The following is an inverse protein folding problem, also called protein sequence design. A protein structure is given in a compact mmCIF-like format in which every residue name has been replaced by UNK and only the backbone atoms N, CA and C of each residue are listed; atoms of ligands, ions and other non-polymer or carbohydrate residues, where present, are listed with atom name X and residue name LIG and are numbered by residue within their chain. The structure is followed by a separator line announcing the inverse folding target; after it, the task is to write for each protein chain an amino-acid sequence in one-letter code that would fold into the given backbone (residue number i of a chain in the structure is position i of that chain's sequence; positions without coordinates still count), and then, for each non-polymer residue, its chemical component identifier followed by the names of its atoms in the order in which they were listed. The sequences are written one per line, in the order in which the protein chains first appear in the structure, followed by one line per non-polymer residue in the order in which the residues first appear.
data_IF_790852054456
#
_entry.id   IF_790852054456
#
_cell.length_a   1.000
_cell.length_b   1.000
_cell.length_c   1.000
_cell.angle_alpha   90.00
_cell.angle_beta   90.00
_cell.angle_gamma   90.00
#
_symmetry.space_group_name_H-M   'P 1'
#
loop_
_entity.id
_entity.type
_entity.pdbx_description
1 polymer ?
#
# COMPACT_ATOMS: atom_id res chain seq x y z
N UNK A 1 30.59 79.80 -12.35
CA UNK A 1 30.10 78.82 -11.26
C UNK A 1 29.15 78.12 -11.41
N UNK A 2 27.95 78.87 -11.81
CA UNK A 2 26.48 78.07 -12.31
C UNK A 2 26.37 77.14 -12.85
N UNK A 3 26.72 76.80 -13.88
CA UNK A 3 26.76 75.47 -14.81
C UNK A 3 28.05 73.96 -14.41
N UNK A 4 28.38 74.74 -12.98
CA UNK A 4 29.54 73.47 -12.72
C UNK A 4 28.04 72.89 -11.30
N UNK A 5 27.24 73.53 -10.99
CA UNK A 5 26.45 73.44 -9.67
C UNK A 5 25.01 72.48 -10.34
N UNK A 6 24.92 72.48 -11.84
CA UNK A 6 23.67 71.81 -12.39
C UNK A 6 24.38 70.14 -12.55
N UNK A 7 25.83 70.13 -12.55
CA UNK A 7 26.49 69.23 -13.74
C UNK A 7 26.71 68.43 -12.22
N UNK A 8 26.96 68.72 -10.93
CA UNK A 8 27.29 67.58 -9.68
C UNK A 8 25.28 67.42 -9.38
N UNK A 9 24.55 68.25 -9.19
CA UNK A 9 23.06 67.71 -8.97
C UNK A 9 22.81 66.98 -9.94
N UNK A 10 23.28 66.96 -11.74
CA UNK A 10 22.87 65.81 -12.33
C UNK A 10 23.35 64.11 -11.76
N UNK A 11 24.65 64.38 -11.76
CA UNK A 11 25.33 63.13 -11.45
C UNK A 11 24.74 62.19 -10.20
N UNK A 12 24.40 63.65 -9.18
CA UNK A 12 23.49 62.77 -7.65
C UNK A 12 22.40 62.17 -8.25
N UNK A 13 21.66 62.72 -9.02
CA UNK A 13 20.32 62.54 -9.59
C UNK A 13 20.52 61.14 -10.05
N UNK A 14 21.36 60.86 -10.91
CA UNK A 14 21.80 59.75 -11.44
C UNK A 14 22.28 58.33 -10.56
N UNK A 15 22.70 58.94 -9.84
CA UNK A 15 23.28 57.74 -8.90
C UNK A 15 22.11 57.46 -7.44
N UNK A 16 21.16 58.17 -7.06
CA UNK A 16 20.06 58.14 -6.04
C UNK A 16 18.91 56.88 -7.18
N UNK A 17 18.51 57.56 -7.99
CA UNK A 17 18.03 56.74 -9.06
C UNK A 17 18.43 54.99 -9.19
N UNK A 18 19.42 54.66 -9.78
CA UNK A 18 19.61 53.60 -9.87
C UNK A 18 20.04 53.11 -8.43
N UNK A 19 20.31 53.54 -7.23
CA UNK A 19 19.88 52.79 -6.04
C UNK A 19 18.73 52.00 -5.74
N UNK A 20 17.68 53.06 -5.62
CA UNK A 20 16.22 53.33 -5.62
C UNK A 20 15.59 52.38 -6.20
N UNK A 21 15.74 52.42 -7.81
CA UNK A 21 14.96 51.61 -8.81
C UNK A 21 15.97 49.91 -8.68
N UNK A 22 17.00 49.91 -8.45
CA UNK A 22 17.04 48.80 -8.27
C UNK A 22 16.99 47.93 -7.05
N UNK A 23 16.28 48.55 -5.71
CA UNK A 23 16.23 47.96 -4.71
C UNK A 23 14.36 47.85 -4.90
N UNK A 24 14.00 48.59 -5.48
CA UNK A 24 12.41 48.17 -6.07
C UNK A 24 12.37 47.13 -7.19
N UNK A 25 12.85 47.35 -8.32
CA UNK A 25 12.72 46.09 -9.03
C UNK A 25 13.07 44.92 -8.38
N UNK A 26 14.03 44.99 -7.18
CA UNK A 26 14.38 43.74 -6.13
C UNK A 26 13.25 43.29 -5.48
N UNK A 27 12.99 44.36 -4.97
CA UNK A 27 11.64 44.06 -4.04
C UNK A 27 10.31 43.64 -4.60
N UNK A 28 10.03 44.50 -5.66
CA UNK A 28 8.91 43.69 -6.46
C UNK A 28 9.34 42.00 -7.30
N UNK A 29 10.17 41.77 -7.41
CA UNK A 29 10.94 40.67 -7.97
C UNK A 29 10.12 39.57 -6.48
N UNK A 30 10.60 39.62 -5.66
CA UNK A 30 10.80 39.34 -3.90
C UNK A 30 9.31 39.15 -3.89
N UNK A 31 7.87 40.13 -3.83
CA UNK A 31 6.90 40.00 -3.65
C UNK A 31 6.46 39.01 -4.29
N UNK A 32 6.62 39.03 -5.65
CA UNK A 32 6.24 38.20 -7.44
C UNK A 32 6.35 36.61 -6.48
N UNK A 33 7.86 36.55 -6.50
CA UNK A 33 8.32 35.18 -5.98
C UNK A 33 7.37 34.44 -4.60
N UNK A 34 7.26 35.29 -3.34
CA UNK A 34 6.40 34.79 -2.22
C UNK A 34 4.99 34.47 -2.80
N UNK A 35 4.73 35.35 -3.76
CA UNK A 35 3.22 35.00 -4.11
C UNK A 35 3.15 33.52 -4.90
N UNK A 36 4.19 33.52 -5.51
CA UNK A 36 4.07 32.29 -6.43
C UNK A 36 4.65 30.71 -5.61
N UNK A 37 5.33 31.26 -4.52
CA UNK A 37 5.20 30.19 -3.50
C UNK A 37 4.53 29.50 -2.93
N UNK A 38 3.39 30.46 -2.64
CA UNK A 38 1.95 30.63 -1.30
C UNK A 38 1.22 30.09 -2.87
N UNK A 39 1.01 30.20 -3.87
CA UNK A 39 0.20 29.12 -4.92
C UNK A 39 1.03 27.97 -5.34
N UNK A 40 2.39 27.79 -4.78
CA UNK A 40 2.51 26.21 -5.07
C UNK A 40 2.04 25.49 -3.71
N UNK A 41 2.28 26.19 -2.48
CA UNK A 41 1.69 25.43 -1.24
C UNK A 41 0.33 25.38 -1.40
N UNK A 42 -0.33 25.96 -1.67
CA UNK A 42 -2.17 26.11 -1.87
C UNK A 42 -2.10 24.99 -3.11
N UNK A 43 -1.45 24.70 -3.63
CA UNK A 43 -1.51 23.38 -5.09
C UNK A 43 -0.91 22.07 -4.47
N UNK A 44 -0.38 22.42 -3.47
CA UNK A 44 0.78 21.20 -2.74
C UNK A 44 1.61 20.94 -3.27
N UNK A 45 2.25 21.61 -4.10
CA UNK A 45 3.64 21.68 -4.92
C UNK A 45 4.56 22.07 -4.00
N UNK A 46 5.02 21.03 -2.91
CA UNK A 46 6.07 21.35 -2.19
C UNK A 46 7.49 21.88 -3.03
N UNK A 47 7.75 20.67 -3.65
CA UNK A 47 9.13 21.35 -4.62
C UNK A 47 8.99 23.04 -5.27
N UNK A 48 7.80 22.82 -5.57
CA UNK A 48 7.91 23.91 -6.31
C UNK A 48 8.20 25.43 -5.34
N UNK A 49 7.11 24.92 -4.36
CA UNK A 49 7.47 25.95 -3.23
C UNK A 49 8.49 26.60 -2.40
N UNK A 50 9.25 25.33 -2.27
CA UNK A 50 10.57 25.35 -1.48
C UNK A 50 11.61 26.02 -2.71
N UNK A 51 11.42 25.92 -3.89
CA UNK A 51 12.33 26.45 -4.95
C UNK A 51 12.40 28.06 -5.41
N UNK A 52 10.86 28.09 -4.91
CA UNK A 52 10.20 30.04 -5.06
C UNK A 52 10.35 30.69 -3.36
N UNK A 53 10.56 29.60 -2.22
CA UNK A 53 10.93 30.17 -1.57
C UNK A 53 12.59 30.81 -0.99
N UNK A 54 13.00 29.54 -1.79
CA UNK A 54 14.50 29.96 -1.83
C UNK A 54 14.86 31.02 -2.54
N UNK A 55 14.32 31.19 -3.68
CA UNK A 55 14.75 32.14 -4.54
C UNK A 55 14.05 33.85 -3.92
N UNK A 56 13.10 34.17 -3.19
CA UNK A 56 12.74 34.83 -2.29
C UNK A 56 13.69 35.17 -1.13
N UNK A 57 14.56 33.84 -0.75
CA UNK A 57 15.40 34.35 0.12
C UNK A 57 16.74 34.86 0.05
N UNK A 58 17.16 33.91 -1.50
CA UNK A 58 18.52 34.71 -2.17
C UNK A 58 17.84 36.07 -2.73
N UNK A 59 17.12 36.94 -2.66
CA UNK A 59 16.86 38.06 -2.92
C UNK A 59 16.94 39.05 -1.57
N UNK A 60 15.99 38.37 -0.61
CA UNK A 60 16.45 38.86 1.40
C UNK A 60 15.65 37.70 1.81
N UNK A 61 16.73 37.06 2.41
CA UNK A 61 16.72 36.96 3.72
C UNK A 61 15.85 37.26 4.68
N UNK A 62 14.87 36.76 5.21
CA UNK A 62 13.50 36.41 6.07
C UNK A 62 13.20 35.34 7.08
N UNK A 63 13.15 35.37 8.10
CA UNK A 63 12.65 34.77 8.98
C UNK A 63 11.66 33.89 8.61
N UNK A 64 10.26 34.67 7.83
CA UNK A 64 9.89 33.63 7.36
C UNK A 64 10.50 32.76 5.89
N UNK A 65 11.15 33.14 5.35
CA UNK A 65 11.99 31.97 4.09
C UNK A 65 12.14 30.95 4.82
N UNK A 66 13.24 31.57 5.92
CA UNK A 66 13.76 30.18 6.55
C UNK A 66 12.84 29.18 7.45
N UNK A 67 11.95 29.85 7.88
CA UNK A 67 10.80 28.71 8.50
C UNK A 67 10.68 27.97 7.48
N UNK A 68 9.52 28.96 6.48
CA UNK A 68 9.21 27.86 5.27
C UNK A 68 9.83 27.10 4.26
N UNK A 69 11.33 26.95 4.17
CA UNK A 69 12.39 25.65 4.21
C UNK A 69 12.08 24.94 4.92
N UNK A 70 12.50 24.88 6.38
CA UNK A 70 12.17 24.03 7.04
C UNK A 70 10.75 23.73 6.92
N UNK A 71 10.00 24.02 6.99
CA UNK A 71 8.75 23.17 7.10
C UNK A 71 8.43 22.60 5.50
N UNK A 72 8.99 22.86 4.41
CA UNK A 72 8.74 22.21 3.05
C UNK A 72 9.69 21.32 2.74
N UNK A 73 11.01 21.35 3.70
CA UNK A 73 11.85 19.92 3.61
C UNK A 73 11.27 18.83 4.25
N UNK A 74 10.92 19.18 5.21
CA UNK A 74 9.53 18.17 6.36
C UNK A 74 8.37 17.50 5.16
N UNK A 75 7.59 18.82 4.76
CA UNK A 75 6.43 18.46 3.69
C UNK A 75 7.12 17.39 2.32
N UNK A 76 7.99 18.01 1.59
CA UNK A 76 8.76 16.80 0.47
C UNK A 76 8.95 15.54 1.03
N UNK A 77 9.68 15.55 2.33
CA UNK A 77 9.63 14.19 2.86
C UNK A 77 9.12 13.15 2.84
N UNK A 78 7.91 13.99 3.86
CA UNK A 78 6.38 13.30 3.49
C UNK A 78 5.27 13.11 2.37
N UNK A 79 5.72 13.95 0.93
CA UNK A 79 5.00 13.50 -0.01
C UNK A 79 6.02 12.43 -0.42
N UNK A 80 7.36 12.22 -0.55
CA UNK A 80 8.07 11.33 -0.84
C UNK A 80 7.45 10.22 -0.49
N UNK A 81 7.42 10.02 0.96
CA UNK A 81 6.90 8.63 1.60
C UNK A 81 5.58 8.58 1.26
N UNK A 82 4.92 9.31 0.78
CA UNK A 82 3.37 9.12 0.58
C UNK A 82 3.19 8.16 -0.70
N UNK A 83 4.12 8.87 -1.72
CA UNK A 83 4.18 8.02 -2.67
C UNK A 83 4.61 6.60 -2.82
N UNK A 84 5.43 6.38 -1.75
CA UNK A 84 6.33 4.82 -1.35
C UNK A 84 5.03 4.34 -0.85
N UNK A 85 3.72 4.90 -0.20
CA UNK A 85 2.91 4.43 0.41
C UNK A 85 3.68 3.88 1.89
N UNK A 86 4.44 4.79 2.21
CA UNK A 86 5.22 4.39 3.81
C UNK A 86 4.09 5.40 4.75
N UNK A 87 3.06 5.13 5.00
CA UNK A 87 2.25 6.17 5.80
C UNK A 87 2.13 6.88 7.16
N UNK A 88 3.64 5.27 7.92
CA UNK A 88 3.68 6.04 9.20
C UNK A 88 5.20 7.39 8.79
N UNK A 89 6.36 6.99 7.77
CA UNK A 89 6.89 7.84 7.70
C UNK A 89 6.19 9.25 7.10
N UNK A 90 5.23 9.47 6.56
CA UNK A 90 4.41 10.44 5.79
C UNK A 90 3.56 11.49 7.09
N UNK A 91 2.97 10.30 7.48
CA UNK A 91 2.63 11.28 8.96
C UNK A 91 3.11 11.97 9.69
N UNK A 92 4.56 11.05 10.21
CA UNK A 92 5.46 11.92 11.01
C UNK A 92 6.27 12.81 10.77
N UNK A 93 6.70 13.36 9.28
CA UNK A 93 7.35 13.68 8.44
C UNK A 93 5.85 15.20 8.82
N UNK A 94 5.03 15.42 8.22
CA UNK A 94 3.43 16.14 7.91
C UNK A 94 3.53 16.72 9.67
N UNK A 95 3.57 15.68 10.21
CA UNK A 95 3.90 16.32 11.96
C UNK A 95 5.02 17.17 12.34
N UNK A 96 6.13 16.69 11.84
CA UNK A 96 7.17 17.79 11.80
C UNK A 96 7.22 18.82 11.27
N UNK A 97 6.95 19.04 10.43
CA UNK A 97 6.73 20.34 9.15
C UNK A 97 5.63 21.27 10.34
N UNK A 98 4.51 20.56 10.93
CA UNK A 98 3.57 21.74 11.74
C UNK A 98 3.90 21.90 13.33
N UNK A 99 5.23 20.75 13.61
CA UNK A 99 5.91 21.41 14.62
C UNK A 99 7.28 22.41 14.50
N UNK A 100 7.30 22.97 13.37
CA UNK A 100 8.22 24.01 13.17
C UNK A 100 8.19 24.83 14.09
N UNK A 101 8.87 25.64 14.97
CA UNK A 101 9.02 26.66 15.84
C UNK A 101 8.59 28.12 14.30
N UNK A 102 7.93 28.96 15.02
CA UNK A 102 7.37 30.38 14.33
C UNK A 102 6.50 29.61 12.80
N UNK A 103 6.04 28.29 12.82
CA UNK A 103 5.95 27.78 11.35
C UNK A 103 4.34 29.05 10.71
N UNK A 104 4.77 28.95 9.29
CA UNK A 104 3.62 29.61 8.83
C UNK A 104 2.40 29.05 8.53
N UNK A 105 1.41 30.14 8.62
CA UNK A 105 0.21 29.24 8.69
C UNK A 105 -0.57 29.05 7.67
N UNK A 106 -0.28 29.45 6.36
CA UNK A 106 -0.38 29.21 5.32
C UNK A 106 0.49 27.61 4.73
N UNK A 107 1.53 27.81 4.89
CA UNK A 107 1.90 26.00 5.13
C UNK A 107 0.90 25.06 5.86
N UNK A 108 1.02 25.62 7.18
CA UNK A 108 0.23 24.77 8.10
C UNK A 108 -0.89 24.16 8.07
N UNK A 109 -1.23 25.12 7.06
CA UNK A 109 -3.35 24.36 6.57
C UNK A 109 -3.05 23.53 5.39
N UNK A 110 -2.47 23.87 4.32
CA UNK A 110 -1.79 22.96 3.53
C UNK A 110 -1.51 21.47 3.70
N UNK A 111 -0.16 21.57 4.84
CA UNK A 111 0.05 20.58 5.23
C UNK A 111 -1.01 19.72 6.28
N UNK A 112 -1.89 20.68 6.82
CA UNK A 112 -2.64 19.56 8.15
C UNK A 112 -4.08 18.98 6.65
N UNK A 113 -4.10 19.51 5.38
CA UNK A 113 -4.98 18.64 4.57
C UNK A 113 -4.52 17.84 3.56
N UNK A 114 -2.87 17.80 3.71
CA UNK A 114 -2.29 16.74 3.31
C UNK A 114 -2.08 15.90 4.19
N UNK A 115 -2.13 15.94 5.82
CA UNK A 115 -1.94 14.55 6.86
C UNK A 115 -3.25 14.11 6.77
N UNK A 116 -4.65 15.20 6.69
CA UNK A 116 -5.65 14.33 6.62
C UNK A 116 -5.95 13.56 5.43
N UNK A 117 -5.12 13.38 4.17
CA UNK A 117 -5.61 12.72 2.75
C UNK A 117 -4.63 11.13 3.54
N UNK A 118 -3.29 11.68 3.74
CA UNK A 118 -2.46 10.50 4.17
C UNK A 118 -3.21 9.75 5.03
N UNK A 119 -3.90 10.41 6.04
CA UNK A 119 -4.68 9.08 7.02
C UNK A 119 -5.77 8.75 6.58
N UNK A 120 -6.49 9.11 5.57
CA UNK A 120 -7.65 8.68 5.17
C UNK A 120 -7.22 7.32 4.05
N UNK A 121 -5.51 7.70 3.37
CA UNK A 121 -5.52 6.48 2.63
C UNK A 121 -4.83 5.11 3.37
N UNK A 122 -3.99 5.96 4.49
CA UNK A 122 -3.49 4.59 5.47
C UNK A 122 -4.71 3.61 6.17
N UNK A 123 -6.04 4.70 6.88
CA UNK A 123 -6.94 3.64 7.25
C UNK A 123 -7.84 3.05 6.23
N UNK A 124 -7.52 3.20 4.67
CA UNK A 124 -8.40 2.68 3.33
C UNK A 124 -7.37 1.69 3.34
N UNK A 125 -6.00 1.84 3.31
CA UNK A 125 -5.09 0.72 3.20
C UNK A 125 -5.24 -0.92 3.83
N UNK A 126 -5.31 -0.19 5.54
CA UNK A 126 -5.52 -0.99 6.43
C UNK A 126 -6.86 -1.67 6.58
N UNK A 127 -8.02 -1.06 5.62
CA UNK A 127 -9.04 -1.88 6.35
C UNK A 127 -8.97 -3.44 4.98
N UNK A 128 -8.58 -2.17 3.86
CA UNK A 128 -8.30 -3.59 2.65
C UNK A 128 -7.45 -5.05 2.90
N UNK A 129 -6.47 -4.16 3.49
CA UNK A 129 -5.55 -5.56 4.11
C UNK A 129 -6.53 -6.55 5.32
N UNK A 130 -7.03 -6.08 6.08
CA UNK A 130 -7.86 -7.00 7.04
C UNK A 130 -8.70 -7.61 6.19
N UNK A 131 -9.39 -7.22 5.65
CA UNK A 131 -10.33 -7.60 4.17
C UNK A 131 -9.52 -8.71 3.41
N UNK A 132 -8.84 -8.98 2.86
CA UNK A 132 -7.86 -9.33 2.36
C UNK A 132 -7.47 -10.74 3.48
N UNK A 133 -6.99 -10.40 4.36
CA UNK A 133 -6.30 -11.41 5.47
C UNK A 133 -7.86 -12.67 5.84
N UNK A 134 -8.84 -11.68 6.38
CA UNK A 134 -10.71 -12.41 6.40
C UNK A 134 -10.32 -12.85 5.39
N UNK A 135 -10.52 -13.15 3.82
CA UNK A 135 -10.92 -14.13 2.65
C UNK A 135 -9.46 -14.98 2.54
N UNK A 136 -8.61 -14.80 3.01
CA UNK A 136 -7.50 -15.94 2.97
C UNK A 136 -8.06 -16.56 3.88
N UNK A 137 -8.12 -16.55 5.27
CA UNK A 137 -8.49 -17.50 5.73
C UNK A 137 -9.76 -18.36 5.87
N UNK A 138 -10.69 -17.79 5.43
CA UNK A 138 -12.04 -18.34 5.06
C UNK A 138 -11.76 -18.94 4.21
N UNK A 139 -10.55 -18.69 2.80
CA UNK A 139 -10.43 -19.81 1.75
C UNK A 139 -9.67 -20.61 2.36
N UNK A 140 -8.79 -20.37 3.67
CA UNK A 140 -7.64 -21.81 4.21
C UNK A 140 -8.88 -22.90 4.98
N UNK A 141 -9.21 -22.17 5.45
CA UNK A 141 -10.57 -23.17 6.22
C UNK A 141 -12.02 -23.82 5.14
N UNK A 142 -12.22 -23.11 4.30
CA UNK A 142 -12.58 -24.67 3.12
C UNK A 142 -11.95 -25.31 2.74
N UNK A 143 -10.75 -25.07 2.45
CA UNK A 143 -9.84 -26.02 1.92
C UNK A 143 -9.45 -26.72 2.69
N UNK A 144 -9.66 -26.80 4.10
CA UNK A 144 -9.72 -27.53 5.16
C UNK A 144 -10.45 -28.94 5.07
N UNK A 145 -11.92 -28.00 5.39
CA UNK A 145 -13.23 -28.47 5.53
C UNK A 145 -13.02 -29.38 4.41
N UNK A 146 -12.82 -29.28 2.87
CA UNK A 146 -12.97 -30.44 1.33
C UNK A 146 -11.97 -31.53 1.68
N UNK A 147 -10.57 -31.00 1.95
CA UNK A 147 -9.51 -31.95 2.55
C UNK A 147 -9.82 -33.05 3.53
N UNK A 148 -10.69 -32.51 4.51
CA UNK A 148 -11.64 -33.57 5.71
C UNK A 148 -12.53 -34.19 4.69
N UNK A 149 -13.38 -33.97 4.30
CA UNK A 149 -14.40 -34.42 3.47
C UNK A 149 -13.72 -35.65 2.50
N UNK A 150 -13.10 -35.41 1.66
CA UNK A 150 -12.16 -36.08 0.93
C UNK A 150 -11.81 -37.41 1.90
N UNK A 151 -10.97 -37.25 2.59
CA UNK A 151 -10.13 -38.22 3.50
C UNK A 151 -11.40 -39.49 4.17
N UNK A 152 -12.61 -38.64 4.40
CA UNK A 152 -13.61 -39.17 5.19
C UNK A 152 -14.53 -40.08 4.05
N UNK A 153 -13.95 -39.69 2.99
CA UNK A 153 -14.98 -40.26 1.38
C UNK A 153 -14.08 -41.53 1.05
N UNK A 154 -12.64 -41.38 1.46
CA UNK A 154 -12.08 -42.43 0.87
C UNK A 154 -12.52 -43.22 1.85
N UNK A 155 -12.15 -43.20 3.21
CA UNK A 155 -12.28 -44.00 4.46
C UNK A 155 -13.25 -44.75 4.05
N UNK A 156 -14.75 -44.12 3.78
CA UNK A 156 -15.96 -44.89 3.66
C UNK A 156 -15.60 -46.27 2.44
N UNK A 157 -15.10 -45.36 1.19
CA UNK A 157 -15.17 -46.37 0.12
C UNK A 157 -13.95 -47.93 0.39
N UNK A 158 -13.13 -47.31 1.52
CA UNK A 158 -12.63 -48.64 1.64
C UNK A 158 -13.19 -49.61 2.80
N UNK A 159 -13.78 -49.13 3.31
CA UNK A 159 -14.40 -49.97 4.66
C UNK A 159 -15.69 -50.57 3.61
N UNK A 160 -15.83 -49.86 2.40
CA UNK A 160 -17.12 -50.76 2.33
C UNK A 160 -16.60 -51.81 1.27
N UNK A 161 -15.41 -51.50 0.34
CA UNK A 161 -14.72 -52.47 0.08
C UNK A 161 -14.13 -53.40 0.96
N UNK A 162 -13.77 -53.61 2.34
CA UNK A 162 -13.05 -54.46 2.90
C UNK A 162 -14.85 -55.07 3.24
N UNK A 163 -15.54 -55.00 3.43
CA UNK A 163 -17.26 -54.67 3.55
C UNK A 163 -17.28 -56.03 2.71
N UNK A 164 -17.35 -55.85 1.13
CA UNK A 164 -17.98 -56.37 0.10
C UNK A 164 -17.03 -57.39 0.05
N UNK A 165 -15.31 -57.41 -0.15
CA UNK A 165 -14.69 -58.59 -0.17
C UNK A 165 -14.91 -59.64 1.36
N UNK A 166 -15.69 -59.37 2.80
CA UNK A 166 -15.66 -60.51 3.91
C UNK A 166 -17.01 -61.01 2.86
N UNK A 167 -17.74 -60.26 2.39
CA UNK A 167 -19.16 -60.53 2.39
C UNK A 167 -19.02 -62.01 1.63
N UNK A 168 -18.05 -61.22 0.70
CA UNK A 168 -17.82 -62.48 -1.01
C UNK A 168 -17.32 -64.00 -0.33
N UNK A 169 -16.05 -63.32 0.76
CA UNK A 169 -15.24 -65.02 1.27
C UNK A 169 -16.28 -65.33 2.20
N UNK A 170 -17.34 -64.68 2.72
CA UNK A 170 -18.45 -65.36 3.75
C UNK A 170 -19.34 -66.57 2.73
N UNK A 171 -20.04 -66.10 1.78
CA UNK A 171 -20.68 -66.41 0.63
C UNK A 171 -20.03 -67.73 0.22
N UNK A 172 -18.61 -67.57 -0.21
CA UNK A 172 -17.85 -68.47 -0.73
C UNK A 172 -17.59 -69.73 0.48
N UNK A 173 -17.35 -69.55 1.96
CA UNK A 173 -17.35 -70.19 2.80
C UNK A 173 -18.72 -70.90 2.61
N UNK A 174 -20.05 -70.06 2.58
CA UNK A 174 -21.04 -71.04 2.80
C UNK A 174 -21.84 -71.85 1.90
N UNK A 175 -21.17 -71.51 0.59
CA UNK A 175 -21.12 -72.98 -0.47
C UNK A 175 -20.39 -73.95 -0.40
N UNK A 176 -19.35 -73.62 0.60
CA UNK A 176 -18.29 -74.85 0.54
C UNK A 176 -18.59 -75.70 1.80
N UNK A 177 -19.93 -75.87 2.37
CA UNK A 177 -20.33 -76.74 3.28
C UNK A 177 -20.91 -77.98 2.67
N UNK A 178 -20.54 -79.47 2.77
CA UNK A 178 -20.66 -80.38 2.11
C UNK A 178 -21.80 -81.32 2.08
N UNK A 179 -22.59 -80.99 0.88
CA UNK A 179 -24.06 -82.34 0.75
C UNK A 179 -23.20 -83.64 0.69
N UNK A 180 -23.18 -83.89 2.00
CA UNK A 180 -22.79 -85.94 2.46
C UNK A 180 -24.95 -86.20 2.61
N UNK A 181 -24.85 -87.11 1.75
CA UNK A 181 -26.35 -88.42 2.27
C UNK A 181 -25.58 -89.32 0.66
N UNK A 182 -24.71 -89.94 0.60
CA UNK A 182 -24.26 -91.05 0.71
C UNK A 182 -26.30 -92.08 0.02
N UNK A 183 -26.34 -92.60 -0.66
CA UNK A 183 -26.90 -94.47 -1.20
C UNK A 183 -26.51 -94.03 -2.32
N UNK A 184 -25.63 -94.97 -3.07
CA UNK A 184 -25.41 -95.78 -4.61
C UNK A 184 -25.21 -97.11 -4.53
N UNK A 185 -26.22 -97.68 -3.70
CA UNK A 185 -25.86 -99.24 -4.44
C UNK A 185 -27.38 -99.99 -5.28
N UNK A 186 -26.87 -99.61 -6.64
CA UNK A 186 -27.49 -101.10 -7.05
C UNK A 186 -26.00 -102.07 -8.26
N UNK A 187 -25.36 -103.17 -7.99
CA UNK A 187 -24.76 -103.81 -9.03
C UNK A 187 -25.94 -103.94 -10.09
N UNK A 188 -25.10 -104.33 -11.12
CA UNK A 188 -25.92 -105.11 -12.58
C UNK A 188 -24.67 -105.99 -13.23
N UNK A 189 -24.53 -106.67 -13.10
CA UNK A 189 -23.76 -107.84 -13.79
C UNK A 189 -24.09 -108.33 -15.27
N UNK A 190 -23.16 -108.49 -16.18
CA UNK A 190 -23.08 -109.17 -17.25
C UNK A 190 -22.08 -109.59 -17.74
N UNK A 191 -21.47 -110.77 -17.57
CA UNK A 191 -20.48 -111.96 -18.34
C UNK A 191 -20.82 -112.35 -19.49
N UNK A 192 -19.91 -112.65 -19.98
CA UNK A 192 -19.83 -113.32 -21.66
C UNK A 192 -19.88 -112.77 -23.03
N UNK A 193 -19.43 -112.88 -24.13
CA UNK A 193 -18.85 -114.66 -24.00
C UNK A 193 -17.22 -114.02 -24.71
N UNK A 194 -16.27 -114.82 -24.51
CA UNK A 194 -15.24 -115.16 -25.94
C UNK A 194 -15.59 -116.42 -26.71
N UNK A 195 -15.49 -116.23 -28.00
CA UNK A 195 -14.41 -116.67 -29.15
C UNK A 195 -14.29 -116.39 -30.30
#
# INVERSE_FOLDING_TARGET
MRKFIFAVIAIIAMVGVGFFSYQYVQNKNYDTTIKSAEAAVTAQDWQKADADYKQAQSIKMTPETRTAETQLDHAIKAKDATEDENWHLAQSQYHAALDVDGGLDNINTAVQKALDEVNHKNAMAEQASKTSAEQASAASAASESAARASFAAQDRAESMSKKQASEAAAKAKSHAKPQSDTKSSHTSTTSHSSH
#
